data_IF_851366796209
#
_entry.id   IF_851366796209
#
_cell.length_a   1.000
_cell.length_b   1.000
_cell.length_c   1.000
_cell.angle_alpha   90.00
_cell.angle_beta   90.00
_cell.angle_gamma   90.00
#
_symmetry.space_group_name_H-M   'P 1'
#
loop_
_entity.id
_entity.type
_entity.pdbx_description
1 polymer ?
#
# COMPACT_ATOMS: atom_id res chain seq x y z
N UNK A 1 10.29 -62.56 12.97
CA UNK A 1 10.30 -61.63 11.97
C UNK A 1 8.69 -60.46 12.39
N UNK A 2 8.84 -59.67 13.33
CA UNK A 2 8.04 -58.80 13.20
C UNK A 2 7.86 -57.83 12.44
N UNK A 3 6.71 -57.95 11.37
CA UNK A 3 6.12 -56.74 11.12
C UNK A 3 6.17 -55.60 10.93
N UNK A 4 6.36 -54.57 10.25
CA UNK A 4 6.77 -53.44 10.23
C UNK A 4 5.17 -52.93 10.32
N UNK A 5 5.06 -51.81 11.63
CA UNK A 5 3.71 -51.06 12.11
C UNK A 5 3.89 -50.29 10.40
N UNK A 6 2.39 -49.58 9.93
CA UNK A 6 2.29 -48.94 9.24
C UNK A 6 2.50 -47.63 9.22
N UNK A 7 3.57 -46.43 8.42
CA UNK A 7 3.46 -45.57 8.68
C UNK A 7 2.77 -44.33 9.24
N UNK A 8 2.79 -43.57 10.14
CA UNK A 8 1.56 -42.92 10.38
C UNK A 8 1.58 -42.05 9.48
N UNK A 9 0.47 -42.14 9.07
CA UNK A 9 -0.45 -41.28 8.10
C UNK A 9 -0.59 -40.02 8.41
N UNK A 10 0.00 -38.68 8.72
CA UNK A 10 -0.40 -37.87 8.49
C UNK A 10 -1.85 -37.23 7.76
N UNK A 11 -2.91 -37.69 8.38
CA UNK A 11 -3.95 -37.05 8.10
C UNK A 11 -3.88 -35.47 7.63
N UNK A 12 -3.77 -34.83 6.93
CA UNK A 12 -3.90 -34.03 6.08
C UNK A 12 -5.67 -33.45 6.25
N UNK A 13 -6.19 -33.33 7.41
CA UNK A 13 -7.96 -32.34 7.42
C UNK A 13 -7.28 -31.00 6.28
N UNK A 14 -7.97 -31.46 5.29
CA UNK A 14 -8.60 -30.21 4.49
C UNK A 14 -9.51 -29.63 4.96
N UNK A 15 -9.43 -28.57 5.38
CA UNK A 15 -11.22 -28.08 5.22
C UNK A 15 -11.78 -27.39 4.08
N UNK A 16 -13.15 -27.56 4.18
CA UNK A 16 -13.71 -27.45 3.02
C UNK A 16 -13.91 -25.69 2.75
N UNK A 17 -14.26 -25.48 1.57
CA UNK A 17 -14.51 -23.59 1.42
C UNK A 17 -15.66 -23.04 2.21
N UNK A 18 -16.75 -24.09 2.97
CA UNK A 18 -17.90 -23.93 3.87
C UNK A 18 -17.28 -23.42 4.91
N UNK A 19 -16.40 -24.21 5.66
CA UNK A 19 -15.59 -24.05 6.77
C UNK A 19 -14.75 -22.59 6.92
N UNK A 20 -14.02 -22.82 5.87
CA UNK A 20 -13.19 -21.09 5.47
C UNK A 20 -13.75 -20.19 5.83
N UNK A 21 -14.88 -20.36 4.81
CA UNK A 21 -15.78 -19.35 4.74
C UNK A 21 -16.46 -18.69 6.23
N UNK A 22 -17.02 -19.60 6.96
CA UNK A 22 -17.51 -19.36 8.38
C UNK A 22 -16.56 -18.51 9.07
N UNK A 23 -15.33 -19.50 8.72
CA UNK A 23 -14.28 -18.90 10.05
C UNK A 23 -14.02 -17.18 9.91
N UNK A 24 -13.76 -17.06 8.40
CA UNK A 24 -13.20 -15.57 8.26
C UNK A 24 -14.33 -14.94 8.57
N UNK A 25 -15.63 -15.03 8.08
CA UNK A 25 -17.03 -14.19 8.20
C UNK A 25 -17.07 -14.19 9.67
N UNK A 26 -17.02 -15.17 11.22
CA UNK A 26 -16.29 -15.15 12.25
C UNK A 26 -15.85 -14.45 12.73
N UNK A 27 -14.54 -14.40 12.42
CA UNK A 27 -13.80 -13.94 12.82
C UNK A 27 -13.96 -11.98 12.08
N UNK A 28 -14.27 -11.57 11.21
CA UNK A 28 -14.49 -10.37 10.73
C UNK A 28 -15.67 -9.60 11.47
N UNK A 29 -16.83 -10.34 11.80
CA UNK A 29 -17.95 -10.00 12.22
C UNK A 29 -17.76 -9.60 13.73
N UNK A 30 -16.29 -10.44 14.64
CA UNK A 30 -16.13 -10.25 15.55
C UNK A 30 -14.62 -8.83 16.03
N UNK A 31 -14.28 -8.75 14.89
CA UNK A 31 -13.35 -7.55 14.91
C UNK A 31 -13.70 -6.25 14.44
N UNK A 32 -15.17 -6.36 13.56
CA UNK A 32 -15.30 -5.33 12.94
C UNK A 32 -17.10 -4.77 13.92
N UNK A 33 -17.23 -5.83 14.72
CA UNK A 33 -18.53 -5.61 15.67
C UNK A 33 -19.47 -5.24 14.62
N UNK A 34 -19.88 -6.02 13.89
CA UNK A 34 -21.19 -6.41 12.96
C UNK A 34 -21.27 -7.74 12.80
N UNK A 35 -22.65 -7.70 12.32
CA UNK A 35 -23.69 -9.06 12.36
C UNK A 35 -22.80 -9.95 11.27
N UNK A 36 -22.81 -11.12 11.55
CA UNK A 36 -22.29 -12.28 10.64
C UNK A 36 -23.06 -12.35 9.42
N UNK A 37 -23.81 -12.11 9.40
CA UNK A 37 -25.17 -12.12 8.43
C UNK A 37 -25.49 -10.81 7.55
N UNK A 38 -24.62 -9.93 7.67
CA UNK A 38 -24.41 -8.47 7.16
C UNK A 38 -23.31 -8.82 6.41
N UNK A 39 -22.26 -9.43 6.35
CA UNK A 39 -21.02 -9.56 5.68
C UNK A 39 -21.57 -9.97 4.16
N UNK A 40 -21.17 -9.78 3.23
CA UNK A 40 -21.33 -10.20 1.98
C UNK A 40 -20.53 -10.87 1.36
N UNK A 41 -19.96 -12.44 1.02
CA UNK A 41 -18.70 -13.17 1.34
C UNK A 41 -18.00 -12.94 -0.18
N UNK A 42 -19.62 -12.46 -1.12
CA UNK A 42 -18.95 -12.57 -2.72
C UNK A 42 -18.53 -11.05 -2.91
N UNK A 43 -18.82 -10.05 -2.18
CA UNK A 43 -18.40 -8.44 -1.86
C UNK A 43 -17.11 -8.15 -1.70
N UNK A 44 -16.60 -7.34 -2.16
CA UNK A 44 -15.39 -6.66 -2.15
C UNK A 44 -14.97 -6.85 -0.35
N UNK A 45 -13.71 -7.09 -0.04
CA UNK A 45 -13.20 -7.40 1.97
C UNK A 45 -13.07 -5.85 2.02
N UNK A 46 -12.21 -5.13 1.44
CA UNK A 46 -12.11 -3.77 1.57
C UNK A 46 -13.48 -2.79 1.85
N UNK A 47 -14.44 -3.41 1.21
CA UNK A 47 -15.99 -2.74 1.63
C UNK A 47 -16.53 -2.82 2.56
N UNK A 48 -15.61 -3.98 3.47
CA UNK A 48 -16.35 -4.53 4.80
C UNK A 48 -15.81 -3.53 5.33
N UNK A 49 -15.05 -2.48 5.52
CA UNK A 49 -14.43 -1.48 6.55
C UNK A 49 -13.29 -2.13 7.27
N UNK A 50 -12.80 -3.18 7.02
CA UNK A 50 -11.29 -3.60 7.91
C UNK A 50 -10.43 -2.66 7.53
N UNK A 51 -9.76 -2.41 8.54
CA UNK A 51 -8.52 -1.99 8.25
C UNK A 51 -7.16 -2.96 8.27
N UNK A 52 -5.92 -2.32 7.81
CA UNK A 52 -4.45 -3.23 7.29
C UNK A 52 -4.34 -4.04 8.62
N UNK A 53 -4.22 -3.32 10.34
CA UNK A 53 -4.00 -4.23 11.13
C UNK A 53 -5.63 -5.60 11.16
N UNK A 54 -6.27 -5.15 11.05
CA UNK A 54 -7.43 -6.12 11.08
C UNK A 54 -7.41 -7.59 10.41
N UNK A 55 -7.33 -6.62 8.66
CA UNK A 55 -6.95 -8.15 7.80
C UNK A 55 -5.77 -8.86 8.23
N UNK A 56 -4.64 -8.12 8.13
CA UNK A 56 -3.48 -8.48 8.85
C UNK A 56 -3.34 -9.88 10.04
N UNK A 57 -4.51 -9.16 11.26
CA UNK A 57 -4.53 -10.16 12.34
C UNK A 57 -5.52 -11.21 11.65
N UNK A 58 -6.54 -11.08 11.46
CA UNK A 58 -6.85 -12.60 10.97
C UNK A 58 -6.37 -13.03 9.87
N UNK A 59 -5.70 -12.48 8.97
CA UNK A 59 -4.56 -13.77 8.01
C UNK A 59 -3.75 -14.54 9.12
N UNK A 60 -3.30 -13.76 10.41
CA UNK A 60 -2.18 -14.48 11.25
C UNK A 60 -3.08 -15.74 11.49
N UNK A 61 -4.49 -15.27 12.21
CA UNK A 61 -5.16 -16.47 12.57
C UNK A 61 -5.64 -17.50 12.22
N UNK A 62 -6.04 -17.26 10.76
CA UNK A 62 -6.56 -17.96 9.68
C UNK A 62 -5.32 -19.29 9.33
N UNK A 63 -4.11 -18.62 9.23
CA UNK A 63 -2.68 -19.20 8.90
C UNK A 63 -2.26 -20.39 10.04
N UNK A 64 -2.48 -19.78 11.29
CA UNK A 64 -2.56 -20.89 13.11
C UNK A 64 -3.95 -21.80 12.96
N UNK A 65 -5.49 -21.33 12.82
CA UNK A 65 -6.24 -22.56 12.26
C UNK A 65 -6.11 -23.49 11.23
N UNK A 66 -5.88 -22.53 9.83
CA UNK A 66 -5.13 -24.35 9.01
C UNK A 66 -3.76 -24.74 9.19
N UNK A 67 -3.13 -24.18 10.31
CA UNK A 67 -1.56 -25.09 10.31
C UNK A 67 -1.09 -24.69 9.16
N UNK A 68 -1.06 -23.63 8.69
CA UNK A 68 -0.89 -23.70 7.08
C UNK A 68 -0.15 -21.79 7.05
N UNK A 69 1.31 -22.01 6.58
CA UNK A 69 1.64 -20.79 6.32
C UNK A 69 0.89 -19.68 4.91
N UNK A 70 0.44 -18.83 5.22
CA UNK A 70 -0.42 -17.54 4.65
C UNK A 70 0.28 -16.58 4.08
N UNK A 71 0.18 -16.01 3.21
CA UNK A 71 0.54 -14.42 2.87
C UNK A 71 -0.14 -13.88 3.75
N UNK A 72 0.44 -12.25 4.35
CA UNK A 72 0.22 -11.75 5.25
C UNK A 72 -1.24 -10.41 3.99
N UNK A 73 -0.83 -10.51 3.29
CA UNK A 73 -1.49 -9.74 2.03
C UNK A 73 -2.79 -10.51 1.44
N UNK A 74 -3.31 -11.80 2.17
CA UNK A 74 -4.06 -12.67 1.49
C UNK A 74 -5.55 -11.66 1.50
N UNK A 75 -5.73 -11.46 2.82
CA UNK A 75 -7.01 -10.75 2.16
C UNK A 75 -6.93 -9.23 1.21
N UNK A 76 -6.12 -9.30 0.77
CA UNK A 76 -5.74 -8.49 -0.47
C UNK A 76 -5.82 -8.68 -1.97
N UNK A 77 -5.08 -10.04 -1.89
CA UNK A 77 -4.85 -11.42 -2.80
C UNK A 77 -5.79 -11.81 -3.74
N UNK A 78 -7.18 -11.61 -2.80
CA UNK A 78 -7.97 -12.02 -3.73
C UNK A 78 -9.29 -11.11 -3.24
N UNK A 79 -10.39 -11.34 -3.90
CA UNK A 79 -11.32 -9.56 -4.29
C UNK A 79 -12.22 -10.16 -3.10
N UNK A 80 -12.47 -11.44 -2.62
CA UNK A 80 -13.69 -11.68 -1.79
C UNK A 80 -13.14 -12.41 -0.56
N UNK A 81 -14.32 -12.73 0.44
CA UNK A 81 -13.80 -13.66 1.19
C UNK A 81 -14.41 -15.97 0.57
N UNK A 82 -15.06 -15.20 -0.47
CA UNK A 82 -15.66 -16.77 -1.12
C UNK A 82 -14.34 -17.02 -2.02
N UNK A 83 -13.54 -15.82 -2.88
CA UNK A 83 -12.34 -16.14 -3.47
C UNK A 83 -11.18 -17.13 -2.45
N UNK A 84 -11.21 -16.17 -1.15
CA UNK A 84 -9.65 -17.00 -0.44
C UNK A 84 -10.36 -18.15 -0.13
N UNK A 85 -11.55 -18.54 0.17
CA UNK A 85 -12.32 -19.64 0.55
C UNK A 85 -11.76 -21.08 -0.19
N UNK A 86 -12.44 -20.74 -1.66
CA UNK A 86 -11.57 -21.20 -2.47
C UNK A 86 -10.50 -21.62 -2.72
N UNK A 87 -9.55 -20.70 -2.93
CA UNK A 87 -7.85 -20.51 -3.10
C UNK A 87 -7.43 -21.56 -1.77
N UNK A 88 -8.02 -21.22 -0.42
CA UNK A 88 -7.17 -22.13 0.17
C UNK A 88 -7.96 -23.44 0.26
N UNK A 89 -9.26 -23.97 -0.30
CA UNK A 89 -9.30 -25.50 -0.07
C UNK A 89 -8.64 -26.30 -1.56
N UNK A 90 -7.77 -25.26 -2.53
CA UNK A 90 -7.44 -26.35 -3.85
C UNK A 90 -5.72 -26.41 -2.73
N UNK A 91 -5.60 -27.29 -3.09
CA UNK A 91 -4.12 -27.98 -2.29
C UNK A 91 -3.02 -27.52 -3.77
N UNK A 92 -3.20 -26.61 -4.50
CA UNK A 92 -2.64 -26.30 -6.01
C UNK A 92 -2.96 -24.51 -5.85
N UNK A 93 -2.96 -24.01 -4.51
CA UNK A 93 -2.67 -22.33 -4.42
C UNK A 93 -1.38 -22.25 -4.74
N UNK A 94 -1.05 -21.61 -5.55
CA UNK A 94 -0.20 -21.02 -6.36
C UNK A 94 0.42 -20.01 -4.83
N UNK A 95 1.68 -20.38 -3.91
CA UNK A 95 1.80 -19.16 -3.31
C UNK A 95 1.78 -17.87 -4.59
N UNK A 96 1.12 -17.03 -4.36
CA UNK A 96 0.53 -16.00 -4.60
C UNK A 96 1.66 -15.79 -6.04
N UNK A 97 1.24 -16.11 -7.14
CA UNK A 97 2.42 -15.81 -8.17
C UNK A 97 2.95 -14.27 -8.64
N UNK A 98 1.72 -13.06 -7.67
CA UNK A 98 2.05 -11.83 -7.29
C UNK A 98 3.26 -11.95 -6.40
N UNK A 99 3.21 -12.58 -5.42
CA UNK A 99 4.03 -12.19 -4.41
C UNK A 99 5.31 -12.56 -4.41
N UNK A 100 5.46 -13.28 -5.49
CA UNK A 100 6.88 -13.46 -5.82
C UNK A 100 7.61 -12.89 -6.95
N UNK A 101 6.95 -12.04 -7.73
CA UNK A 101 6.91 -10.56 -7.83
C UNK A 101 7.17 -9.46 -7.41
N UNK A 102 6.99 -9.40 -6.46
CA UNK A 102 6.87 -8.23 -5.51
C UNK A 102 5.64 -7.45 -5.32
N UNK A 103 4.38 -7.87 -5.75
CA UNK A 103 3.32 -6.76 -6.58
C UNK A 103 2.01 -7.30 -5.83
N UNK A 104 1.08 -7.29 -5.33
CA UNK A 104 -0.46 -7.95 -5.17
C UNK A 104 -1.53 -7.06 -6.32
N UNK A 105 -2.19 -7.83 -6.67
CA UNK A 105 -2.88 -7.56 -7.38
C UNK A 105 -4.08 -6.86 -6.82
N UNK A 106 -4.41 -5.53 -7.02
CA UNK A 106 -5.43 -4.50 -6.27
C UNK A 106 -6.42 -4.68 -7.54
N UNK A 107 -6.52 -4.76 -8.40
CA UNK A 107 -7.66 -4.97 -9.12
C UNK A 107 -7.39 -6.14 -10.58
N UNK A 108 -8.63 -6.88 -10.71
CA UNK A 108 -7.93 -7.89 -11.77
C UNK A 108 -8.25 -7.88 -13.17
N UNK A 109 -9.77 -7.76 -13.06
CA UNK A 109 -10.41 -7.28 -14.00
C UNK A 109 -10.02 -6.46 -15.29
N UNK A 110 -10.27 -6.82 -16.40
CA UNK A 110 -10.16 -5.41 -17.52
C UNK A 110 -8.97 -5.74 -18.60
N UNK A 111 -9.00 -5.35 -19.87
CA UNK A 111 -8.08 -5.55 -20.90
C UNK A 111 -7.21 -4.34 -21.15
N UNK A 112 -7.62 -3.21 -20.56
CA UNK A 112 -6.88 -1.95 -20.97
C UNK A 112 -4.86 -2.24 -20.01
N UNK A 113 -5.35 -1.10 -20.05
CA UNK A 113 -2.86 -0.94 -19.62
C UNK A 113 -3.05 -0.91 -18.69
N UNK A 114 -2.40 -1.54 -17.71
CA UNK A 114 -2.62 -1.73 -16.17
C UNK A 114 -2.28 -0.40 -15.52
N UNK A 115 -2.69 -0.23 -13.83
CA UNK A 115 -1.93 0.95 -13.38
C UNK A 115 -1.11 0.12 -12.16
N UNK A 116 -0.09 0.44 -12.14
CA UNK A 116 1.23 0.13 -11.35
C UNK A 116 1.28 1.20 -10.23
N UNK A 117 0.58 0.69 -8.48
CA UNK A 117 0.94 1.57 -8.10
C UNK A 117 1.82 1.55 -6.93
N UNK A 118 2.87 2.76 -6.89
CA UNK A 118 4.08 2.42 -5.92
C UNK A 118 3.96 2.79 -4.72
N UNK A 119 4.44 2.18 -3.29
CA UNK A 119 3.77 2.47 -2.45
C UNK A 119 4.13 3.33 -1.46
N UNK A 120 3.99 4.01 -0.46
CA UNK A 120 4.66 4.90 0.68
C UNK A 120 5.82 4.62 0.88
N UNK A 121 5.90 5.14 2.28
CA UNK A 121 7.36 4.78 2.40
C UNK A 121 7.25 3.55 3.34
N UNK A 122 6.07 2.48 4.14
CA UNK A 122 5.65 1.97 5.02
C UNK A 122 5.83 0.81 3.87
N UNK A 123 6.30 1.03 2.07
CA UNK A 123 6.84 -0.36 1.37
C UNK A 123 5.51 -0.83 0.91
N UNK A 124 4.09 -0.68 1.07
CA UNK A 124 3.13 -1.54 0.99
C UNK A 124 2.15 -0.49 0.03
N UNK A 125 1.55 -0.80 -1.46
CA UNK A 125 0.76 0.13 -1.92
C UNK A 125 -0.51 -0.72 -1.56
N UNK A 126 -1.13 -1.01 -0.92
CA UNK A 126 -2.36 -1.62 -0.23
C UNK A 126 -3.29 0.05 0.22
N UNK A 127 -2.76 1.04 0.26
CA UNK A 127 -3.31 2.22 0.40
C UNK A 127 -3.86 2.48 -0.91
N UNK A 128 -3.47 1.76 -1.77
CA UNK A 128 -4.16 1.82 -3.05
C UNK A 128 -5.87 1.29 -3.29
N UNK A 129 -6.05 0.19 -2.62
CA UNK A 129 -7.06 -0.51 -2.88
C UNK A 129 -8.58 0.18 -2.65
N UNK A 130 -8.53 1.51 -1.58
CA UNK A 130 -9.87 1.61 -1.70
C UNK A 130 -10.23 2.82 -3.18
N UNK A 131 -9.33 3.47 -3.52
CA UNK A 131 -9.23 4.37 -5.03
C UNK A 131 -9.35 2.95 -6.15
N UNK A 132 -8.51 2.02 -6.33
CA UNK A 132 -8.66 0.66 -7.72
C UNK A 132 -10.13 0.10 -7.57
N UNK A 133 -10.20 0.83 -6.40
CA UNK A 133 -12.32 -0.55 -6.57
C UNK A 133 -13.36 0.34 -7.18
N UNK A 134 -13.01 1.46 -6.75
CA UNK A 134 -13.68 3.07 -7.85
C UNK A 134 -13.27 2.75 -9.39
N UNK A 135 -12.17 2.77 -9.84
CA UNK A 135 -11.58 2.94 -11.13
C UNK A 135 -12.77 2.56 -11.90
N UNK A 136 -13.16 1.05 -11.77
CA UNK A 136 -14.11 0.48 -12.86
C UNK A 136 -13.33 -0.48 -13.29
N UNK A 137 -13.88 -1.82 -13.42
CA UNK A 137 -13.64 -3.20 -14.39
C UNK A 137 -12.76 -3.04 -14.95
N UNK A 138 -12.82 -2.09 -16.36
CA UNK A 138 -11.52 -1.98 -17.46
C UNK A 138 -10.43 -2.39 -17.42
N UNK A 139 -9.91 -1.70 -16.08
CA UNK A 139 -8.12 -1.29 -15.64
C UNK A 139 -7.77 -2.39 -14.73
N UNK A 140 -6.93 -3.19 -14.90
CA UNK A 140 -6.19 -4.11 -14.40
C UNK A 140 -5.40 -3.11 -13.36
N UNK A 141 -5.00 -3.26 -12.00
CA UNK A 141 -4.72 -2.88 -11.18
C UNK A 141 -3.96 -3.37 -10.14
N UNK A 142 -2.33 -3.18 -9.88
CA UNK A 142 -1.31 -3.94 -9.62
C UNK A 142 -0.40 -2.83 -8.72
N UNK A 143 -0.61 -3.30 -7.24
CA UNK A 143 0.53 -2.55 -6.54
C UNK A 143 1.67 -3.39 -6.29
N UNK A 144 2.69 -2.53 -6.12
CA UNK A 144 4.28 -2.50 -5.74
C UNK A 144 4.60 -3.01 -4.57
N UNK A 145 5.26 -3.73 -4.30
CA UNK A 145 6.44 -3.95 -2.50
C UNK A 145 7.69 -3.16 -2.60
N UNK A 146 7.91 -2.36 -1.85
CA UNK A 146 9.05 -2.14 -1.74
C UNK A 146 10.34 -3.64 -1.20
N UNK A 147 11.13 -3.46 -2.20
CA UNK A 147 12.24 -4.92 -2.10
C UNK A 147 12.51 -4.84 -0.65
N UNK A 148 12.98 -5.68 0.01
CA UNK A 148 13.56 -6.00 1.55
C UNK A 148 12.31 -6.20 2.61
N UNK A 149 10.95 -6.03 1.61
CA UNK A 149 10.05 -6.22 2.98
C UNK A 149 9.52 -7.83 3.36
N UNK A 150 9.78 -8.67 2.42
CA UNK A 150 9.80 -9.63 2.49
C UNK A 150 11.07 -11.00 3.04
N UNK A 151 11.91 -10.21 3.20
CA UNK A 151 13.39 -10.67 3.94
C UNK A 151 14.22 -11.26 3.29
N UNK A 152 13.81 -11.50 1.73
CA UNK A 152 14.55 -12.72 1.00
C UNK A 152 16.02 -11.38 0.59
N UNK A 153 15.24 -10.65 0.58
CA UNK A 153 16.79 -9.27 -0.03
C UNK A 153 16.58 -7.87 1.42
N UNK A 154 17.81 -7.58 1.40
CA UNK A 154 18.06 -6.53 1.75
C UNK A 154 17.44 -5.25 1.52
N UNK A 155 16.82 -4.29 2.32
CA UNK A 155 16.36 -3.04 1.32
C UNK A 155 17.66 -2.10 0.95
N UNK A 156 17.26 -1.79 -0.78
CA UNK A 156 18.34 -1.26 -1.51
C UNK A 156 17.84 0.47 -0.06
N UNK A 157 19.43 1.10 -0.40
CA UNK A 157 19.54 2.58 -0.05
C UNK A 157 19.14 3.71 -0.51
N UNK A 158 18.97 3.56 -2.63
CA UNK A 158 19.20 4.33 -3.34
C UNK A 158 17.96 4.34 -3.90
N UNK A 159 16.74 5.52 -4.43
CA UNK A 159 15.59 5.16 -4.83
C UNK A 159 15.80 4.98 -6.40
N UNK A 160 16.60 5.38 -6.94
CA UNK A 160 16.96 4.93 -8.24
C UNK A 160 17.25 3.05 -8.44
N UNK A 161 17.66 2.29 -7.29
CA UNK A 161 17.73 1.07 -7.52
C UNK A 161 16.27 0.48 -6.91
N UNK A 162 15.65 1.04 -6.05
CA UNK A 162 14.19 0.76 -5.63
C UNK A 162 13.28 0.62 -6.86
N UNK A 163 13.24 1.75 -7.39
CA UNK A 163 12.73 2.09 -9.07
C UNK A 163 13.16 1.06 -9.76
N UNK A 164 14.52 0.66 -10.23
CA UNK A 164 15.04 -0.15 -10.85
C UNK A 164 14.49 -2.20 -10.82
N UNK A 165 14.26 -2.06 -9.32
CA UNK A 165 13.69 -3.29 -9.12
C UNK A 165 12.69 -3.54 -9.13
N UNK A 166 11.23 -2.23 -8.93
CA UNK A 166 10.00 -2.80 -9.16
C UNK A 166 9.48 -2.66 -10.79
N UNK A 167 10.68 -1.82 -11.50
CA UNK A 167 10.52 -2.39 -13.06
C UNK A 167 10.66 -3.70 -13.40
N UNK A 168 11.35 -4.10 -12.73
CA UNK A 168 11.78 -5.75 -13.48
C UNK A 168 10.15 -6.39 -13.19
N UNK A 169 9.49 -5.92 -12.19
CA UNK A 169 8.51 -6.56 -11.63
C UNK A 169 7.34 -5.99 -12.32
N UNK A 170 7.26 -5.20 -13.21
CA UNK A 170 5.99 -4.20 -14.16
C UNK A 170 6.38 -4.87 -14.95
N UNK A 171 7.48 -5.38 -15.78
CA UNK A 171 8.28 -5.97 -17.36
C UNK A 171 8.00 -7.41 -17.05
N UNK A 172 7.63 -8.14 -16.13
CA UNK A 172 7.18 -9.36 -16.09
C UNK A 172 5.92 -9.35 -16.23
N UNK A 173 4.81 -8.42 -16.01
CA UNK A 173 2.97 -8.21 -16.49
C UNK A 173 2.81 -7.86 -17.42
N UNK A 174 4.02 -6.64 -18.04
CA UNK A 174 3.42 -5.73 -19.08
C UNK A 174 5.08 -5.53 -19.28
N UNK A 175 5.38 -6.10 -20.52
CA UNK A 175 6.91 -5.98 -21.08
C UNK A 175 7.15 -5.28 -21.90
N UNK A 176 6.18 -4.85 -22.94
CA UNK A 176 6.27 -3.25 -23.27
C UNK A 176 5.83 -2.02 -22.81
N UNK A 177 5.52 -0.94 -23.10
CA UNK A 177 4.80 0.42 -23.12
C UNK A 177 3.54 0.49 -23.67
N UNK A 178 2.70 1.11 -23.97
CA UNK A 178 2.49 2.53 -22.80
C UNK A 178 2.38 2.18 -21.32
N UNK A 179 2.44 2.85 -20.56
CA UNK A 179 2.65 2.54 -19.00
C UNK A 179 2.23 3.56 -18.24
N UNK A 180 1.51 3.43 -17.10
CA UNK A 180 0.57 3.91 -16.46
C UNK A 180 0.96 4.04 -15.19
N UNK A 181 1.41 4.62 -14.57
CA UNK A 181 2.18 4.63 -13.07
C UNK A 181 1.76 5.39 -12.34
N UNK A 182 1.45 5.24 -11.01
CA UNK A 182 0.48 5.90 -9.72
C UNK A 182 1.49 5.83 -8.63
N UNK A 183 2.02 6.91 -7.53
CA UNK A 183 2.83 6.83 -6.63
C UNK A 183 2.02 7.44 -5.45
N UNK A 184 2.31 6.88 -4.20
CA UNK A 184 1.71 8.11 -3.12
C UNK A 184 2.67 8.28 -2.19
N UNK A 185 2.99 9.31 -1.78
CA UNK A 185 3.89 10.40 -0.83
C UNK A 185 5.80 9.42 -1.43
N UNK A 186 6.19 8.79 -0.86
CA UNK A 186 7.35 8.01 -0.97
C UNK A 186 7.49 7.25 -2.47
N UNK A 187 6.65 6.48 -2.79
CA UNK A 187 5.40 6.03 -4.02
C UNK A 187 6.00 7.21 -5.30
N UNK A 188 5.41 8.20 -5.04
CA UNK A 188 5.56 9.58 -6.32
C UNK A 188 6.97 9.46 -6.59
N UNK A 189 8.03 9.21 -5.60
CA UNK A 189 9.43 9.66 -6.14
C UNK A 189 9.95 8.23 -6.82
N UNK A 190 9.58 7.37 -6.58
CA UNK A 190 9.82 5.71 -6.85
C UNK A 190 8.87 5.87 -8.67
N UNK A 191 8.15 6.21 -8.68
CA UNK A 191 7.17 6.40 -9.90
C UNK A 191 7.83 7.04 -11.31
N UNK A 192 8.26 8.47 -10.55
CA UNK A 192 8.77 9.42 -10.94
C UNK A 192 10.24 8.62 -11.72
N UNK A 193 11.03 8.55 -11.06
CA UNK A 193 12.21 7.41 -11.44
C UNK A 193 12.06 6.80 -12.33
N UNK A 194 11.08 5.71 -11.75
CA UNK A 194 10.69 5.01 -12.89
C UNK A 194 10.58 5.37 -14.40
N UNK A 195 9.40 6.37 -14.09
CA UNK A 195 9.24 6.71 -15.50
C UNK A 195 10.64 7.49 -16.51
N UNK A 196 11.32 8.30 -15.36
CA UNK A 196 12.58 8.57 -16.32
C UNK A 196 13.80 7.29 -16.55
N UNK A 197 13.48 6.16 -16.10
CA UNK A 197 14.45 4.55 -16.19
C UNK A 197 13.68 4.09 -17.41
N UNK A 198 12.21 4.51 -17.53
CA UNK A 198 11.97 3.56 -18.65
C UNK A 198 11.77 4.77 -20.05
N UNK A 199 11.53 5.65 -19.65
CA UNK A 199 11.96 6.96 -21.22
C UNK A 199 13.43 6.78 -21.66
N UNK A 200 14.42 6.93 -20.23
CA UNK A 200 15.83 6.31 -21.15
C UNK A 200 16.05 4.93 -21.85
N UNK A 201 15.22 4.24 -21.69
CA UNK A 201 15.25 2.75 -22.48
C UNK A 201 14.18 2.79 -23.45
N UNK A 202 13.66 4.29 -23.97
CA UNK A 202 12.87 4.22 -25.18
C UNK A 202 11.42 4.00 -25.14
N UNK A 203 10.98 3.42 -23.82
CA UNK A 203 9.66 3.43 -23.43
C UNK A 203 9.10 4.45 -23.23
N UNK A 204 7.27 4.57 -23.33
CA UNK A 204 6.29 5.38 -23.11
C UNK A 204 6.14 5.05 -22.18
N UNK A 205 5.66 6.53 -21.55
CA UNK A 205 4.67 6.23 -20.15
C UNK A 205 3.58 7.21 -20.48
N UNK A 206 2.43 6.52 -20.60
CA UNK A 206 0.95 7.50 -20.56
C UNK A 206 0.61 8.31 -19.74
N UNK A 207 0.84 7.58 -18.74
CA UNK A 207 0.60 8.26 -17.24
C UNK A 207 1.17 8.45 -16.03
N UNK A 208 1.62 9.69 -15.49
CA UNK A 208 2.56 9.35 -13.98
C UNK A 208 1.60 10.02 -13.24
N UNK A 209 0.89 9.26 -12.67
CA UNK A 209 0.08 10.11 -11.45
C UNK A 209 1.00 10.37 -10.68
N UNK A 210 0.74 11.17 -9.75
CA UNK A 210 1.55 11.76 -7.96
C UNK A 210 0.64 11.78 -7.12
N UNK A 211 0.95 11.37 -6.09
CA UNK A 211 -0.67 11.43 -4.74
C UNK A 211 0.75 12.59 -3.90
N UNK A 212 0.28 13.21 -3.73
CA UNK A 212 0.73 14.48 -2.35
C UNK A 212 2.03 14.09 -2.20
N UNK A 213 2.76 13.57 -3.03
CA UNK A 213 4.33 14.15 -2.88
C UNK A 213 5.02 14.99 -3.59
N UNK A 214 6.09 15.22 -2.73
CA UNK A 214 7.10 16.50 -2.64
C UNK A 214 8.21 16.03 -3.15
N UNK A 215 9.26 16.96 -4.08
CA UNK A 215 10.18 16.70 -4.54
C UNK A 215 11.12 16.74 -2.90
N UNK A 216 12.40 16.46 -2.87
CA UNK A 216 13.53 16.54 -2.12
C UNK A 216 13.64 18.31 -1.47
N UNK A 217 13.47 19.36 -2.61
CA UNK A 217 13.37 20.48 -2.54
C UNK A 217 12.20 21.24 -2.47
N UNK A 218 11.01 20.68 -2.62
CA UNK A 218 9.90 21.12 -2.39
C UNK A 218 9.07 21.20 -0.98
N UNK A 219 10.18 20.32 0.08
CA UNK A 219 9.82 20.12 1.33
C UNK A 219 11.03 20.31 2.17
N UNK A 220 10.81 21.70 2.55
CA UNK A 220 12.35 21.83 3.35
C UNK A 220 11.93 22.11 5.12
N UNK A 221 12.93 21.39 5.48
CA UNK A 221 12.40 21.81 7.15
C UNK A 221 12.93 22.86 7.35
N UNK A 222 11.70 23.77 8.35
CA UNK A 222 11.85 24.47 9.28
C UNK A 222 12.91 24.86 10.07
N UNK A 223 13.52 25.46 10.55
CA UNK A 223 14.78 25.86 11.85
C UNK A 223 13.82 25.29 12.89
N UNK A 224 14.88 24.96 14.16
CA UNK A 224 14.14 24.15 14.73
C UNK A 224 13.19 25.09 15.88
N UNK A 225 14.11 26.68 15.92
CA UNK A 225 13.31 27.28 16.62
C UNK A 225 12.23 27.97 15.62
N UNK A 226 12.15 28.10 14.95
CA UNK A 226 10.61 28.37 13.86
C UNK A 226 9.72 27.12 14.38
N UNK A 227 9.78 25.82 14.55
CA UNK A 227 9.04 24.71 14.56
C UNK A 227 8.65 24.94 16.10
N UNK A 228 9.51 24.95 17.19
CA UNK A 228 8.99 25.21 18.40
C UNK A 228 8.29 26.31 18.59
N UNK A 229 8.38 27.49 18.31
CA UNK A 229 7.40 28.71 17.63
C UNK A 229 5.56 28.50 17.45
N UNK A 230 6.04 27.83 16.00
CA UNK A 230 4.82 27.35 15.43
C UNK A 230 3.78 26.04 16.40
N UNK A 231 4.70 24.99 16.79
CA UNK A 231 4.14 24.36 18.00
C UNK A 231 3.33 25.03 18.88
N UNK A 232 3.92 25.63 19.53
CA UNK A 232 3.60 26.28 21.02
C UNK A 232 2.31 27.68 20.21
N UNK A 233 2.12 27.42 19.47
CA UNK A 233 1.24 28.47 18.75
C UNK A 233 0.02 27.74 18.14
N UNK A 234 -0.12 26.02 18.14
CA UNK A 234 -1.38 25.20 18.05
C UNK A 234 -1.30 24.99 19.33
N UNK A 235 -0.47 24.59 19.92
CA UNK A 235 -0.99 24.38 21.82
C UNK A 235 -1.79 25.45 22.03
N UNK A 236 -1.12 26.58 21.56
CA UNK A 236 -1.79 27.78 22.51
C UNK A 236 -3.48 27.46 22.45
N UNK A 237 -4.01 27.35 20.70
CA UNK A 237 -5.36 27.16 20.62
C UNK A 237 -6.24 26.01 21.47
N UNK A 238 -7.28 26.12 21.49
CA UNK A 238 -8.23 25.23 22.48
C UNK A 238 -8.28 23.61 21.68
N UNK A 239 -8.39 23.96 20.03
CA UNK A 239 -8.39 22.95 19.44
C UNK A 239 -7.20 21.94 19.28
N UNK A 240 -6.04 22.81 19.15
CA UNK A 240 -4.61 22.01 19.16
C UNK A 240 -4.17 21.45 20.31
N UNK A 241 -4.92 21.96 21.38
CA UNK A 241 -4.52 21.44 22.97
C UNK A 241 -5.11 20.19 22.70
N UNK A 242 -6.91 20.39 22.25
CA UNK A 242 -7.41 18.76 22.88
C UNK A 242 -6.99 17.70 21.03
N UNK A 243 -6.56 18.19 20.42
CA UNK A 243 -5.52 16.90 18.96
C UNK A 243 -4.72 16.98 19.84
N UNK A 244 -3.37 17.77 20.04
CA UNK A 244 -2.54 17.17 21.02
C UNK A 244 -1.93 16.23 22.26
N UNK A 245 -3.40 16.21 22.72
CA UNK A 245 -3.37 15.37 24.14
C UNK A 245 -4.17 14.33 23.29
N UNK A 246 -5.10 13.97 22.73
CA UNK A 246 -5.63 13.01 21.13
C UNK A 246 -4.56 12.03 21.40
N UNK A 247 -3.54 12.68 20.72
CA UNK A 247 -2.45 11.94 19.90
C UNK A 247 -1.66 11.21 21.11
N UNK A 248 -1.54 12.26 22.12
CA UNK A 248 -0.84 11.20 22.91
C UNK A 248 -1.20 10.28 24.04
N UNK A 249 -2.80 10.68 24.00
CA UNK A 249 -3.88 9.58 24.82
C UNK A 249 -3.12 8.17 23.71
N UNK A 250 -3.49 8.40 22.58
CA UNK A 250 -3.74 7.12 21.12
C UNK A 250 -1.94 6.59 21.26
N UNK A 251 -1.02 7.47 21.70
CA UNK A 251 0.27 6.98 21.54
C UNK A 251 0.43 6.10 22.94
N UNK A 252 0.29 6.42 23.89
CA UNK A 252 -0.16 5.77 25.23
C UNK A 252 -0.59 4.21 25.21
N UNK A 253 -1.98 4.44 24.37
CA UNK A 253 -2.62 3.15 24.24
C UNK A 253 -2.26 2.21 23.59
N UNK A 254 -1.06 2.58 22.32
CA UNK A 254 -0.96 1.62 20.98
C UNK A 254 0.57 0.98 21.95
N UNK A 255 1.12 1.92 23.10
CA UNK A 255 2.33 1.50 23.35
C UNK A 255 1.83 0.23 24.82
N UNK A 256 0.41 0.64 25.45
CA UNK A 256 0.60 -0.14 26.76
C UNK A 256 -0.16 -1.54 26.22
N UNK A 257 -0.96 -1.75 25.02
CA UNK A 257 -1.90 -2.61 24.21
C UNK A 257 -0.35 -3.85 23.56
N UNK A 258 0.56 -2.76 23.42
CA UNK A 258 1.79 -3.44 22.43
C UNK A 258 2.60 -4.48 23.25
N UNK A 259 2.96 -3.93 24.61
CA UNK A 259 3.23 -3.91 25.97
C UNK A 259 2.46 -5.53 26.72
N UNK A 260 0.90 -5.15 26.64
CA UNK A 260 0.07 -6.49 26.96
C UNK A 260 0.04 -7.58 26.05
N UNK A 261 0.46 -7.52 25.08
CA UNK A 261 0.83 -8.50 23.83
C UNK A 261 2.14 -9.13 23.92
N UNK A 262 2.87 -8.77 24.53
CA UNK A 262 4.30 -9.42 24.36
C UNK A 262 3.84 -11.07 25.11
N UNK A 263 3.10 -10.80 25.99
CA UNK A 263 2.46 -12.28 26.63
C UNK A 263 1.63 -13.38 26.17
N UNK A 264 1.00 -13.08 24.60
CA UNK A 264 0.41 -14.09 24.16
C UNK A 264 1.02 -14.16 22.99
N UNK A 265 1.15 -15.58 22.42
CA UNK A 265 2.03 -16.62 21.79
C UNK A 265 2.17 -16.48 20.24
N UNK A 266 3.08 -16.97 19.75
CA UNK A 266 3.90 -17.22 18.38
C UNK A 266 2.96 -16.21 17.09
N UNK A 267 1.85 -15.84 17.18
CA UNK A 267 0.83 -15.22 16.53
C UNK A 267 1.25 -13.92 16.01
N UNK A 268 1.66 -13.16 17.61
CA UNK A 268 1.76 -11.73 18.01
C UNK A 268 3.54 -11.16 18.10
N UNK A 269 4.47 -12.45 18.00
CA UNK A 269 5.84 -12.48 17.81
C UNK A 269 6.11 -12.34 16.37
N UNK A 270 5.25 -12.75 15.60
CA UNK A 270 5.78 -12.74 14.13
C UNK A 270 5.23 -11.42 13.64
N UNK A 271 3.72 -10.79 14.23
CA UNK A 271 3.19 -9.13 13.92
C UNK A 271 4.36 -8.62 14.30
N UNK A 272 5.00 -8.31 15.22
CA UNK A 272 6.11 -7.55 15.84
C UNK A 272 7.05 -7.87 14.98
N UNK A 273 7.63 -9.16 14.59
CA UNK A 273 8.88 -9.28 13.88
C UNK A 273 8.29 -8.34 12.53
N UNK A 274 7.04 -8.56 11.65
CA UNK A 274 6.84 -7.71 10.47
C UNK A 274 6.68 -6.07 10.60
N UNK A 275 6.15 -5.93 11.84
CA UNK A 275 6.11 -4.21 12.06
C UNK A 275 7.79 -3.53 12.46
N UNK A 276 9.07 -3.94 12.87
CA UNK A 276 10.23 -3.97 12.98
C UNK A 276 10.73 -4.15 11.18
N UNK A 277 10.41 -4.83 11.12
CA UNK A 277 11.05 -4.93 9.59
C UNK A 277 10.24 -3.58 8.80
N UNK A 278 9.12 -3.69 8.75
CA UNK A 278 8.03 -2.48 7.97
C UNK A 278 8.95 -1.27 8.68
N UNK A 279 9.26 -1.27 9.75
CA UNK A 279 9.74 -0.31 10.41
C UNK A 279 11.33 0.24 9.88
N UNK A 280 12.24 -0.67 10.09
CA UNK A 280 13.42 -1.04 9.44
C UNK A 280 13.05 -0.44 7.47
N UNK A 281 12.93 -1.02 6.91
CA UNK A 281 12.30 -0.34 5.29
C UNK A 281 11.83 1.08 5.56
N UNK A 282 11.08 1.21 6.30
CA UNK A 282 10.83 2.70 6.14
C UNK A 282 11.77 3.87 6.60
N UNK A 283 12.90 3.29 7.73
CA UNK A 283 13.99 3.88 7.44
C UNK A 283 14.83 4.40 6.65
N UNK A 284 14.80 3.43 6.30
CA UNK A 284 16.15 3.01 4.99
C UNK A 284 15.57 4.03 3.90
N UNK A 285 14.04 3.51 3.28
CA UNK A 285 13.54 4.29 2.73
C UNK A 285 13.34 5.81 3.26
N UNK A 286 13.19 6.13 4.07
CA UNK A 286 13.85 7.88 4.38
C UNK A 286 14.71 8.30 4.16
N UNK A 287 16.21 7.12 4.63
CA UNK A 287 17.55 7.70 3.99
C UNK A 287 17.80 8.04 2.29
N UNK A 288 16.75 7.11 1.80
CA UNK A 288 17.00 7.23 -0.04
C UNK A 288 16.62 8.13 -0.52
N UNK A 289 15.38 8.46 0.67
CA UNK A 289 14.45 10.03 -0.03
C UNK A 289 15.82 11.58 0.37
N UNK A 290 16.28 11.43 1.37
CA UNK A 290 17.29 12.31 1.82
C UNK A 290 18.10 12.88 0.75
N UNK A 291 19.12 11.66 -0.05
CA UNK A 291 20.16 11.60 -0.72
C UNK A 291 18.85 11.30 -1.92
N UNK A 292 18.01 11.31 -2.17
CA UNK A 292 17.46 11.08 -3.65
C UNK A 292 17.78 12.86 -4.49
N UNK A 293 17.84 12.76 -5.66
CA UNK A 293 18.02 13.87 -6.37
C UNK A 293 17.19 13.48 -7.89
N UNK A 294 15.95 14.03 -8.06
CA UNK A 294 15.54 13.79 -9.11
C UNK A 294 15.80 14.16 -10.45
N UNK A 295 15.90 13.98 -11.18
CA UNK A 295 16.49 14.50 -12.91
C UNK A 295 15.17 15.81 -13.24
N UNK A 296 15.34 16.02 -14.74
CA UNK A 296 14.64 16.69 -15.51
C UNK A 296 13.62 15.62 -16.12
N UNK A 297 12.48 15.84 -15.88
CA UNK A 297 11.45 14.78 -16.90
C UNK A 297 10.56 16.09 -17.86
N UNK A 298 10.69 15.39 -18.98
CA UNK A 298 10.12 16.16 -20.18
C UNK A 298 8.58 15.94 -20.46
N UNK A 299 7.83 14.77 -19.73
CA UNK A 299 6.78 14.79 -20.33
C UNK A 299 5.49 15.19 -19.13
N UNK A 300 4.35 15.08 -19.27
CA UNK A 300 3.23 15.75 -18.51
C UNK A 300 3.24 14.73 -16.84
N UNK A 301 3.33 15.64 -15.91
CA UNK A 301 3.09 14.75 -14.98
C UNK A 301 1.33 15.01 -13.69
N UNK A 302 0.91 14.55 -13.59
CA UNK A 302 -0.49 14.92 -13.05
C UNK A 302 -0.24 14.86 -11.11
N UNK A 303 -0.45 15.83 -10.58
CA UNK A 303 -0.43 15.57 -9.39
C UNK A 303 -1.51 16.09 -8.46
N UNK A 304 -2.31 14.37 -7.49
CA UNK A 304 -2.80 14.44 -7.15
C UNK A 304 -2.75 15.03 -5.62
N UNK A 305 -3.29 16.29 -4.91
CA UNK A 305 -2.83 16.86 -4.01
C UNK A 305 -3.68 17.36 -3.05
N UNK A 306 -3.13 16.81 -1.70
CA UNK A 306 -4.29 17.38 -0.94
C UNK A 306 -4.58 18.36 -0.33
N UNK A 307 -6.02 18.78 0.03
CA UNK A 307 -6.09 20.39 0.39
C UNK A 307 -6.40 20.88 1.69
N UNK A 308 -5.63 19.49 2.87
CA UNK A 308 -5.85 20.14 4.36
C UNK A 308 -4.19 19.47 3.85
N UNK A 309 -3.10 20.73 5.09
CA UNK A 309 -2.07 20.68 4.91
C UNK A 309 -1.47 21.06 6.64
N UNK A 310 -2.66 21.60 7.66
CA UNK A 310 -2.20 22.10 8.33
C UNK A 310 -1.18 21.65 9.46
N UNK A 311 -0.63 20.67 9.54
CA UNK A 311 0.45 19.67 9.99
C UNK A 311 1.47 19.98 9.65
N UNK A 312 1.69 19.64 8.08
CA UNK A 312 3.26 19.22 7.66
C UNK A 312 3.06 20.33 7.54
N UNK A 313 2.88 22.14 7.01
CA UNK A 313 3.76 23.42 7.14
C UNK A 313 3.62 23.86 8.60
N UNK A 314 3.71 23.55 10.16
CA UNK A 314 4.56 23.05 11.56
C UNK A 314 5.68 23.14 11.07
N UNK A 315 6.03 22.20 10.51
CA UNK A 315 7.62 21.19 10.30
C UNK A 315 8.66 22.15 9.26
N UNK A 316 7.63 21.76 7.77
CA UNK A 316 8.23 22.30 6.86
C UNK A 316 7.95 23.42 6.20
N UNK A 317 8.31 24.19 5.66
CA UNK A 317 8.95 24.81 4.07
C UNK A 317 8.32 24.58 3.26
N UNK A 318 7.02 24.73 2.97
CA UNK A 318 6.18 23.69 1.66
C UNK A 318 6.24 24.81 0.57
N UNK A 319 6.46 24.18 -0.73
CA UNK A 319 6.09 24.99 -1.92
C UNK A 319 4.69 24.80 -2.33
N UNK A 320 3.74 25.13 -1.91
CA UNK A 320 2.32 25.11 -2.74
C UNK A 320 2.02 25.62 -3.87
N UNK A 321 2.89 26.01 -4.82
CA UNK A 321 2.65 25.86 -6.13
C UNK A 321 2.51 24.34 -6.59
N UNK A 322 3.13 23.39 -6.87
CA UNK A 322 3.18 22.48 -7.64
C UNK A 322 3.94 21.50 -6.34
N UNK A 323 4.61 21.31 -5.18
CA UNK A 323 5.08 20.82 -4.07
C UNK A 323 6.75 20.42 -4.66
N UNK A 324 7.43 21.48 -5.53
CA UNK A 324 8.43 21.22 -6.24
C UNK A 324 8.62 20.36 -7.81
N UNK A 325 7.69 20.05 -8.19
CA UNK A 325 7.33 19.76 -9.35
C UNK A 325 7.43 20.24 -10.81
N UNK A 326 7.20 21.80 -10.58
CA UNK A 326 7.34 22.72 -11.80
C UNK A 326 8.38 22.88 -12.02
N UNK A 327 9.29 22.83 -11.18
CA UNK A 327 11.01 22.89 -11.69
C UNK A 327 11.58 21.98 -12.27
N UNK A 328 10.91 20.49 -12.27
CA UNK A 328 11.59 19.23 -12.78
C UNK A 328 10.86 18.82 -14.12
N UNK A 329 9.79 19.93 -14.12
CA UNK A 329 9.07 19.45 -15.40
C UNK A 329 8.53 20.79 -16.41
N UNK A 330 9.41 21.33 -16.09
CA UNK A 330 9.08 22.88 -16.95
C UNK A 330 7.67 23.35 -16.76
N UNK A 331 7.63 23.22 -15.91
CA UNK A 331 5.58 23.80 -15.40
C UNK A 331 4.55 22.78 -16.09
N UNK A 332 5.18 21.23 -16.42
CA UNK A 332 4.22 20.87 -17.02
C UNK A 332 3.56 19.96 -16.29
N UNK A 333 3.34 20.12 -14.77
CA UNK A 333 2.41 19.83 -13.87
C UNK A 333 1.18 20.04 -13.87
N UNK A 334 0.20 18.55 -13.95
CA UNK A 334 -1.23 19.11 -13.51
C UNK A 334 -1.35 19.11 -12.28
N UNK A 335 -2.15 19.97 -12.04
CA UNK A 335 -2.46 19.82 -10.32
C UNK A 335 -4.10 19.81 -10.32
N UNK A 336 -4.32 18.39 -9.28
CA UNK A 336 -5.62 18.37 -9.04
C UNK A 336 -5.65 18.17 -7.67
N UNK A 337 -6.96 19.04 -7.23
CA UNK A 337 -7.13 19.12 -5.54
C UNK A 337 -8.06 17.73 -5.55
N UNK A 338 -7.52 16.68 -4.14
CA UNK A 338 -7.90 15.76 -3.85
C UNK A 338 -9.00 16.83 -1.60
N UNK A 339 -9.87 16.25 -1.67
CA UNK A 339 -9.96 15.90 0.03
C UNK A 339 -8.98 15.58 1.22
N UNK A 340 -8.96 16.11 1.96
CA UNK A 340 -8.43 15.06 3.06
C UNK A 340 -6.63 15.92 2.97
N UNK A 341 -6.41 15.53 3.86
CA UNK A 341 -4.76 15.62 4.46
C UNK A 341 -4.18 14.28 3.48
N UNK A 342 -2.79 14.73 3.86
CA UNK A 342 -1.72 13.42 3.19
C UNK A 342 -2.32 12.00 3.47
N UNK A 343 -2.50 11.61 5.11
CA UNK A 343 -2.51 10.42 5.36
C UNK A 343 -3.89 9.62 4.97
N UNK A 344 -4.66 10.98 4.60
CA UNK A 344 -6.58 10.38 4.31
C UNK A 344 -7.05 10.61 2.70
N UNK A 345 -6.29 11.11 2.17
CA UNK A 345 -6.38 11.62 0.54
C UNK A 345 -6.70 10.13 -0.32
N UNK A 346 -6.28 8.69 0.13
CA UNK A 346 -6.61 7.77 0.07
C UNK A 346 -7.32 6.92 0.30
N UNK A 347 -8.18 7.54 1.53
CA UNK A 347 -8.78 6.71 2.24
C UNK A 347 -9.86 6.02 1.87
N UNK A 348 -10.86 5.25 2.22
CA UNK A 348 -12.01 4.96 1.48
C UNK A 348 -13.09 6.46 1.41
N UNK A 349 -12.89 7.07 2.34
CA UNK A 349 -13.62 7.96 2.37
C UNK A 349 -13.93 9.51 0.69
N UNK A 350 -12.85 9.12 0.81
CA UNK A 350 -12.21 9.96 -0.08
C UNK A 350 -11.41 9.12 -1.37
N UNK A 351 -11.81 7.73 -1.15
CA UNK A 351 -11.28 7.01 -2.57
C UNK A 351 -12.63 7.35 -3.83
N UNK A 352 -13.60 7.19 -3.84
CA UNK A 352 -14.38 7.58 -5.01
C UNK A 352 -13.90 8.67 -5.53
N UNK A 353 -14.24 9.96 -5.05
CA UNK A 353 -13.46 11.31 -5.34
C UNK A 353 -12.59 11.33 -6.58
N UNK A 354 -11.28 10.64 -5.74
CA UNK A 354 -10.58 10.44 -6.30
C UNK A 354 -9.99 9.33 -7.51
N UNK A 355 -10.69 8.35 -7.15
CA UNK A 355 -10.98 7.82 -8.51
C UNK A 355 -11.57 8.61 -9.90
N UNK A 356 -12.80 9.22 -9.46
CA UNK A 356 -13.18 10.14 -10.17
C UNK A 356 -12.70 10.66 -11.15
N UNK A 357 -11.69 11.66 -10.32
CA UNK A 357 -10.61 12.50 -11.04
C UNK A 357 -9.44 12.02 -11.37
N UNK A 358 -8.93 10.62 -11.60
CA UNK A 358 -8.04 9.76 -11.67
C UNK A 358 -8.51 9.44 -12.97
N UNK A 359 -9.82 8.89 -13.58
CA UNK A 359 -10.72 8.01 -14.42
C UNK A 359 -10.12 9.06 -16.42
N UNK A 360 -10.00 10.42 -16.37
CA UNK A 360 -10.16 11.11 -17.47
C UNK A 360 -8.25 10.95 -17.74
N UNK A 361 -7.68 10.78 -17.17
CA UNK A 361 -6.04 10.21 -17.49
C UNK A 361 -6.04 8.70 -17.59
N UNK A 362 -7.00 7.90 -17.19
CA UNK A 362 -6.64 6.93 -17.46
C UNK A 362 -6.22 6.00 -19.22
N UNK A 363 -5.21 5.45 -19.82
CA UNK A 363 -5.52 5.05 -20.89
C UNK A 363 -6.53 4.26 -21.50
N UNK A 364 -7.04 4.54 -22.46
CA UNK A 364 -8.45 3.66 -23.36
C UNK A 364 -7.50 2.62 -24.19
N UNK A 365 -6.09 2.38 -24.13
CA UNK A 365 -5.22 1.75 -24.78
C UNK A 365 -5.49 0.22 -24.20
N UNK A 366 -5.36 -1.24 -25.25
CA UNK A 366 -5.61 -2.22 -24.68
C UNK A 366 -4.09 -2.90 -24.72
N UNK A 367 -3.56 -3.18 -23.79
CA UNK A 367 -2.27 -3.62 -23.31
C UNK A 367 -2.24 -5.06 -23.37
N UNK A 368 -1.49 -5.76 -24.37
CA UNK A 368 -0.42 -6.73 -23.44
C UNK A 368 -0.03 -7.33 -22.28
N UNK A 369 -1.02 -7.85 -21.70
CA UNK A 369 -0.30 -8.75 -20.38
C UNK A 369 0.12 -9.77 -20.09
N UNK A 370 0.74 -10.58 -19.78
CA UNK A 370 1.82 -11.59 -19.93
C UNK A 370 0.46 -12.35 -18.47
N UNK A 371 0.02 -13.66 -18.80
CA UNK A 371 -0.64 -13.99 -18.45
C UNK A 371 -0.02 -15.68 -17.58
#
# INVERSE_FOLDING_TARGET
MLEPLPDSTTIKYSRSVAEIRVWIVTELSRALKVDPLSIDTAGALYSLGADSVTAIGITGALAGWLNRDLPATLMWDYPSIDAIAEALTDSNVPAVAADRLGMITLQPLGNRCPLFCFPGAGGHSTTFAPLTAHIGSNHPCFGLTVPGLNREQKPFEQVEEIAAAMLNSIRLVQPKGPYQLAGYSFGGLLAYEAAQQLRAAGETVSLLAIYDTFTPDGLVLRPRWQRLLLHACVIATRSGRREYLRKQLERRRIAREAKSAENVGGAIAMVHAREKLAKEVELTNNRAIARYRPRRYADPVVLFRATERKMEAIFYKIDYSSNGWGALTDDRVRIVGLPGSHLSILSMENAQGAAEKLRPYLSEEHCVVAT
#
